data_IF_496574871981
#
_entry.id   IF_496574871981
#
_cell.length_a   1.000
_cell.length_b   1.000
_cell.length_c   1.000
_cell.angle_alpha   90.00
_cell.angle_beta   90.00
_cell.angle_gamma   90.00
#
_symmetry.space_group_name_H-M   'P 1'
#
loop_
_entity.id
_entity.type
_entity.pdbx_description
1 polymer ?
#
# COMPACT_ATOMS: atom_id res chain seq x y z
N UNK A 1 37.15 -59.23 5.87
CA UNK A 1 37.46 -59.08 4.64
C UNK A 1 38.07 -57.47 4.24
N UNK A 2 37.36 -56.58 5.30
CA UNK A 2 37.68 -55.29 5.13
C UNK A 2 38.89 -54.11 5.37
N UNK A 3 40.00 -55.27 5.94
CA UNK A 3 41.65 -54.98 5.91
C UNK A 3 42.04 -54.73 4.72
N UNK A 4 42.01 -55.32 3.69
CA UNK A 4 42.64 -55.52 1.98
C UNK A 4 42.04 -53.83 1.59
N UNK A 5 41.03 -53.19 1.39
CA UNK A 5 40.40 -52.52 1.26
C UNK A 5 41.08 -50.92 1.64
N UNK A 6 41.36 -51.21 3.34
CA UNK A 6 41.92 -49.65 3.87
C UNK A 6 43.41 -49.75 3.35
N UNK A 7 44.28 -51.41 3.50
CA UNK A 7 45.55 -51.09 3.33
C UNK A 7 45.58 -50.76 1.60
N UNK A 8 45.12 -51.23 0.82
CA UNK A 8 45.11 -50.64 -0.50
C UNK A 8 45.04 -48.98 -1.16
N UNK A 9 44.06 -48.61 -0.75
CA UNK A 9 43.25 -47.31 -0.05
C UNK A 9 44.51 -46.34 0.53
N UNK A 10 45.28 -46.88 1.94
CA UNK A 10 46.53 -46.00 2.26
C UNK A 10 47.95 -46.13 1.24
N UNK A 11 48.00 -46.84 0.92
CA UNK A 11 49.19 -47.37 -0.07
C UNK A 11 48.94 -46.43 -1.61
N UNK A 12 47.23 -45.98 -2.20
CA UNK A 12 47.25 -45.57 -3.20
C UNK A 12 47.21 -44.24 -2.94
N UNK A 13 46.93 -43.81 -1.63
CA UNK A 13 46.74 -42.39 -1.23
C UNK A 13 48.30 -41.58 -1.09
N UNK A 14 48.96 -42.69 -0.55
CA UNK A 14 50.54 -42.55 0.26
C UNK A 14 51.30 -42.73 -1.75
N UNK A 15 51.13 -43.32 -2.75
CA UNK A 15 51.68 -42.74 -3.95
C UNK A 15 51.60 -41.58 -4.52
N UNK A 16 52.50 -40.97 -5.11
CA UNK A 16 52.43 -39.64 -6.20
C UNK A 16 50.93 -39.89 -6.84
N UNK A 17 50.62 -40.20 -7.62
CA UNK A 17 49.97 -40.87 -8.54
C UNK A 17 48.51 -40.34 -7.37
N UNK A 18 48.20 -41.01 -6.53
CA UNK A 18 47.01 -40.54 -5.44
C UNK A 18 47.09 -39.32 -4.93
N UNK A 19 48.11 -39.30 -4.53
CA UNK A 19 48.12 -37.88 -4.16
C UNK A 19 47.91 -36.65 -4.95
N UNK A 20 48.45 -36.65 -6.23
CA UNK A 20 47.93 -35.49 -7.30
C UNK A 20 46.43 -35.88 -7.70
N UNK A 21 45.67 -36.93 -7.67
CA UNK A 21 43.92 -37.17 -7.99
C UNK A 21 43.45 -36.78 -6.63
N UNK A 22 44.01 -36.42 -5.10
CA UNK A 22 43.33 -36.12 -4.69
C UNK A 22 43.54 -34.42 -4.80
N UNK A 23 44.69 -33.88 -5.13
CA UNK A 23 44.97 -32.71 -5.19
C UNK A 23 44.21 -31.89 -6.38
N UNK A 24 43.76 -32.64 -7.35
CA UNK A 24 43.28 -32.49 -8.44
C UNK A 24 41.54 -32.60 -8.00
N UNK A 25 41.33 -33.47 -7.10
CA UNK A 25 39.50 -33.34 -6.94
C UNK A 25 39.30 -32.25 -6.04
N UNK A 26 40.23 -31.94 -5.03
CA UNK A 26 40.05 -30.78 -4.49
C UNK A 26 40.19 -29.27 -4.93
N UNK A 27 41.00 -29.49 -6.27
CA UNK A 27 41.06 -27.82 -7.21
C UNK A 27 39.75 -28.01 -8.20
N UNK A 28 39.29 -29.12 -8.16
CA UNK A 28 38.44 -29.44 -8.59
C UNK A 28 36.61 -28.70 -7.96
N UNK A 29 36.47 -29.54 -6.61
CA UNK A 29 35.82 -29.19 -5.70
C UNK A 29 35.77 -27.40 -4.98
N UNK A 30 36.64 -26.86 -5.16
CA UNK A 30 37.31 -25.52 -4.66
C UNK A 30 36.45 -24.59 -6.53
N UNK A 31 37.15 -25.24 -7.56
CA UNK A 31 36.37 -24.58 -8.53
C UNK A 31 34.89 -24.18 -8.19
N UNK A 32 34.16 -25.82 -8.50
CA UNK A 32 32.87 -25.90 -8.75
C UNK A 32 32.33 -24.96 -7.37
N UNK A 33 32.73 -25.04 -5.88
CA UNK A 33 31.95 -24.53 -5.06
C UNK A 33 32.00 -22.57 -5.12
N UNK A 34 33.32 -22.21 -5.71
CA UNK A 34 33.73 -20.36 -6.40
C UNK A 34 32.28 -20.87 -7.12
N UNK A 35 32.24 -21.24 -8.05
CA UNK A 35 31.56 -21.24 -9.56
C UNK A 35 29.98 -20.96 -8.96
N UNK A 36 29.56 -21.84 -7.92
CA UNK A 36 28.20 -21.87 -7.10
C UNK A 36 28.20 -21.01 -6.53
N UNK A 37 28.92 -20.36 -5.64
CA UNK A 37 28.92 -19.10 -4.71
C UNK A 37 28.66 -17.98 -5.74
N UNK A 38 29.55 -17.69 -7.12
CA UNK A 38 29.42 -16.36 -8.15
C UNK A 38 27.90 -16.88 -8.29
N UNK A 39 27.94 -17.61 -8.67
CA UNK A 39 25.69 -17.93 -9.22
C UNK A 39 24.83 -17.15 -8.27
N UNK A 40 24.82 -17.70 -7.09
CA UNK A 40 24.35 -17.46 -5.60
C UNK A 40 24.25 -15.83 -5.81
N UNK A 41 25.42 -15.58 -5.65
CA UNK A 41 25.75 -14.22 -5.38
C UNK A 41 24.92 -13.15 -6.10
N UNK A 42 25.05 -13.31 -7.71
CA UNK A 42 24.60 -12.91 -8.44
C UNK A 42 23.23 -12.71 -8.52
N UNK A 43 22.44 -14.26 -8.47
CA UNK A 43 20.56 -14.03 -8.38
C UNK A 43 20.43 -13.44 -6.79
N UNK A 44 21.04 -13.79 -5.58
CA UNK A 44 20.84 -12.92 -4.44
C UNK A 44 20.75 -11.41 -5.04
N UNK A 45 21.96 -11.15 -5.65
CA UNK A 45 21.79 -9.28 -5.93
C UNK A 45 20.68 -9.09 -6.65
N UNK A 46 20.21 -9.72 -8.23
CA UNK A 46 19.01 -10.19 -9.02
C UNK A 46 17.64 -9.40 -8.03
N UNK A 47 17.61 -10.38 -7.44
CA UNK A 47 16.27 -11.05 -6.38
C UNK A 47 16.37 -9.64 -5.26
N UNK A 48 17.18 -9.09 -5.09
CA UNK A 48 17.01 -7.98 -4.54
C UNK A 48 16.93 -6.50 -5.11
N UNK A 49 17.42 -6.22 -6.37
CA UNK A 49 17.34 -5.37 -6.87
C UNK A 49 15.88 -5.55 -7.29
N UNK A 50 15.20 -6.67 -7.61
CA UNK A 50 14.05 -6.48 -8.61
C UNK A 50 13.08 -6.44 -7.11
N UNK A 51 13.03 -7.25 -5.83
CA UNK A 51 12.53 -6.88 -4.69
C UNK A 51 12.37 -5.23 -4.44
N UNK A 52 13.54 -4.36 -4.21
CA UNK A 52 13.41 -3.05 -4.26
C UNK A 52 12.85 -2.17 -5.03
N UNK A 53 13.02 -2.71 -6.30
CA UNK A 53 12.36 -1.93 -7.51
C UNK A 53 11.29 -1.88 -7.21
N UNK A 54 10.51 -3.23 -6.92
CA UNK A 54 8.48 -3.53 -7.05
C UNK A 54 8.53 -2.70 -5.61
N UNK A 55 8.68 -3.06 -4.66
CA UNK A 55 8.76 -2.36 -3.25
C UNK A 55 8.79 -0.50 -3.60
N UNK A 56 9.55 0.06 -4.38
CA UNK A 56 9.72 0.99 -4.84
C UNK A 56 8.03 1.67 -5.72
N UNK A 57 8.09 1.05 -6.62
CA UNK A 57 6.84 1.23 -7.32
C UNK A 57 5.60 0.84 -6.78
N UNK A 58 5.69 -0.48 -5.63
CA UNK A 58 4.35 0.13 -5.05
C UNK A 58 4.10 1.35 -3.89
N UNK A 59 5.40 1.82 -3.71
CA UNK A 59 5.32 3.17 -2.45
C UNK A 59 4.95 4.03 -3.46
N UNK A 60 5.31 4.39 -4.76
CA UNK A 60 4.91 5.45 -5.81
C UNK A 60 3.52 5.22 -5.92
N UNK A 61 3.26 4.08 -6.80
CA UNK A 61 1.47 3.82 -6.32
C UNK A 61 0.52 4.45 -5.42
N UNK A 62 0.95 3.81 -4.01
CA UNK A 62 0.47 4.57 -2.69
C UNK A 62 0.50 5.99 -2.52
N UNK A 63 1.51 6.35 -3.22
CA UNK A 63 1.50 7.97 -3.00
C UNK A 63 0.85 8.66 -3.64
N UNK A 64 0.53 8.17 -4.67
CA UNK A 64 -0.24 8.75 -6.22
C UNK A 64 -1.56 8.77 -5.42
N UNK A 65 -2.15 7.55 -5.19
CA UNK A 65 -3.52 7.20 -3.93
C UNK A 65 -4.00 8.04 -3.18
N UNK A 66 -2.46 8.20 -2.29
CA UNK A 66 -2.77 9.09 -1.21
C UNK A 66 -2.56 10.66 -1.29
N UNK A 67 -2.36 11.24 -2.90
CA UNK A 67 -2.61 12.40 -2.97
C UNK A 67 -3.52 13.03 -3.36
N UNK A 68 -4.50 11.88 -4.62
CA UNK A 68 -5.68 12.02 -5.07
C UNK A 68 -6.68 11.83 -3.99
N UNK A 69 -6.59 11.20 -2.78
CA UNK A 69 -7.33 11.02 -1.86
C UNK A 69 -7.71 12.36 -1.09
N UNK A 70 -6.48 12.69 -0.83
CA UNK A 70 -6.03 14.52 0.00
C UNK A 70 -6.59 15.71 -0.78
N UNK A 71 -6.77 15.29 -2.23
CA UNK A 71 -7.09 16.17 -3.32
C UNK A 71 -9.23 16.12 -3.01
N UNK A 72 -9.39 14.30 -3.26
CA UNK A 72 -10.89 14.28 -3.19
C UNK A 72 -11.57 15.43 -1.70
N UNK A 73 -11.19 14.81 -0.42
CA UNK A 73 -10.83 14.79 0.71
C UNK A 73 -11.38 16.89 0.84
N UNK A 74 -10.19 17.31 0.12
CA UNK A 74 -10.32 19.10 0.47
C UNK A 74 -12.00 19.59 -0.50
N UNK A 75 -11.68 19.17 -1.51
CA UNK A 75 -13.15 19.15 -2.47
C UNK A 75 -14.30 19.18 -2.00
N UNK A 76 -13.63 17.85 -1.00
CA UNK A 76 -15.80 16.87 -0.12
C UNK A 76 -15.75 18.34 1.08
N UNK A 77 -14.35 18.54 1.69
CA UNK A 77 -14.87 19.73 2.77
C UNK A 77 -14.97 20.92 2.19
N UNK A 78 -14.73 21.47 1.56
CA UNK A 78 -15.08 22.48 0.77
C UNK A 78 -16.32 22.77 0.33
N UNK A 79 -17.11 21.93 0.20
CA UNK A 79 -18.61 21.29 -0.31
C UNK A 79 -19.46 21.01 0.84
N UNK A 80 -18.98 20.33 2.20
CA UNK A 80 -19.19 20.35 3.84
C UNK A 80 -19.65 22.18 3.91
N UNK A 81 -18.36 23.05 4.04
CA UNK A 81 -18.48 24.11 4.24
C UNK A 81 -19.54 25.16 3.94
N UNK A 82 -20.06 24.82 2.35
CA UNK A 82 -20.32 25.73 1.70
C UNK A 82 -22.32 25.60 1.61
N UNK A 83 -22.32 24.12 2.29
CA UNK A 83 -23.60 23.22 2.60
C UNK A 83 -23.99 23.88 3.73
N UNK A 84 -23.18 24.01 4.67
CA UNK A 84 -23.08 24.15 5.96
C UNK A 84 -23.71 25.59 6.08
N UNK A 85 -22.69 26.31 5.41
CA UNK A 85 -23.60 28.11 5.22
C UNK A 85 -24.48 28.14 4.75
N UNK A 86 -25.13 27.71 3.46
CA UNK A 86 -25.94 27.66 3.08
C UNK A 86 -27.14 27.08 4.08
N UNK A 87 -27.18 26.18 4.49
CA UNK A 87 -28.06 25.52 5.70
C UNK A 87 -28.11 26.90 7.00
N UNK A 88 -27.12 27.46 7.04
CA UNK A 88 -27.49 28.10 8.17
C UNK A 88 -28.20 29.80 7.44
N UNK A 89 -27.67 29.80 6.32
CA UNK A 89 -28.13 31.10 5.70
C UNK A 89 -29.77 30.81 5.76
N UNK A 90 -30.29 29.58 5.18
CA UNK A 90 -31.80 29.20 5.44
C UNK A 90 -32.73 29.33 6.86
N UNK A 91 -31.71 28.34 7.35
CA UNK A 91 -32.08 28.85 8.76
C UNK A 91 -33.05 29.69 9.06
N UNK A 92 -31.91 30.90 8.86
CA UNK A 92 -31.89 32.43 9.61
C UNK A 92 -33.00 32.89 8.86
N UNK A 93 -33.20 32.86 7.33
CA UNK A 93 -34.55 32.87 6.40
C UNK A 93 -35.14 32.66 6.87
N UNK A 94 -35.76 31.63 7.15
CA UNK A 94 -36.84 30.78 7.86
C UNK A 94 -36.99 31.58 9.14
N UNK A 95 -36.53 31.96 10.02
CA UNK A 95 -36.93 32.28 11.26
C UNK A 95 -37.71 33.59 10.89
N UNK A 96 -36.10 34.46 10.10
CA UNK A 96 -37.60 35.75 9.65
C UNK A 96 -38.51 35.97 9.03
N UNK A 97 -38.81 34.82 8.24
CA UNK A 97 -39.87 35.08 7.74
C UNK A 97 -40.88 34.23 8.87
N UNK A 98 -40.38 33.38 9.82
CA UNK A 98 -41.62 33.16 10.79
C UNK A 98 -42.55 34.41 11.44
N UNK A 99 -41.11 35.47 11.77
CA UNK A 99 -41.23 36.28 12.64
C UNK A 99 -42.06 37.32 12.18
N UNK A 100 -41.45 37.93 10.47
CA UNK A 100 -42.86 38.64 9.70
C UNK A 100 -43.58 37.85 9.36
N UNK A 101 -44.11 36.97 8.91
CA UNK A 101 -45.94 36.13 9.20
C UNK A 101 -46.62 37.22 10.08
N UNK A 102 -47.44 37.16 9.17
CA UNK A 102 -49.00 37.39 10.22
C UNK A 102 -49.84 35.80 9.81
N UNK A 103 -49.86 34.94 9.58
CA UNK A 103 -50.38 33.91 9.57
C UNK A 103 -50.07 33.27 10.59
N UNK A 104 -51.35 32.38 11.38
CA UNK A 104 -51.21 31.96 12.37
C UNK A 104 -50.10 30.70 12.40
N UNK A 105 -49.26 30.54 12.89
CA UNK A 105 -48.10 29.58 13.54
C UNK A 105 -48.76 28.31 13.26
N UNK A 106 -49.68 27.71 13.93
CA UNK A 106 -50.63 26.32 13.86
C UNK A 106 -51.15 26.31 12.83
N UNK A 107 -51.09 26.54 11.69
CA UNK A 107 -51.66 26.78 10.65
C UNK A 107 -53.48 26.29 10.46
N UNK A 108 -53.98 27.37 11.39
CA UNK A 108 -55.59 27.31 11.42
C UNK A 108 -55.61 28.54 10.79
N UNK A 109 -56.52 28.31 10.46
CA UNK A 109 -57.35 29.62 9.31
C UNK A 109 -58.36 30.21 10.43
N UNK A 110 -57.93 31.62 11.12
CA UNK A 110 -58.52 32.37 12.17
C UNK A 110 -59.25 33.05 11.41
N UNK A 111 -60.33 33.91 12.53
CA UNK A 111 -60.88 34.92 12.09
C UNK A 111 -60.47 36.20 11.03
N UNK A 112 -59.41 36.21 11.31
CA UNK A 112 -58.23 37.46 10.65
C UNK A 112 -58.26 37.45 9.10
N UNK A 113 -57.59 36.13 9.08
CA UNK A 113 -57.09 35.52 7.67
C UNK A 113 -58.75 35.55 6.88
N UNK A 114 -59.78 34.74 7.10
CA UNK A 114 -61.22 34.47 6.51
C UNK A 114 -61.45 35.74 6.93
N UNK A 115 -61.17 37.36 7.23
CA UNK A 115 -61.54 38.87 7.39
C UNK A 115 -60.77 39.11 6.12
N UNK A 116 -59.35 39.16 6.10
CA UNK A 116 -58.78 39.17 4.57
C UNK A 116 -59.07 38.97 3.38
N UNK A 117 -59.49 37.34 3.43
CA UNK A 117 -59.77 36.30 2.46
C UNK A 117 -61.35 37.11 1.56
N UNK A 118 -61.80 38.04 2.53
CA UNK A 118 -63.11 38.17 1.99
C UNK A 118 -62.89 39.64 1.62
N UNK A 119 -61.79 40.40 2.01
CA UNK A 119 -61.81 41.94 1.83
C UNK A 119 -60.87 42.18 0.56
N UNK A 120 -60.72 41.51 -0.21
CA UNK A 120 -60.34 40.86 -1.51
C UNK A 120 -61.20 40.53 -2.71
#
# INVERSE_FOLDING_TARGET
MMGLGLRFGWRLLSSRAGLAMVLCALLWGWHVYDKRQAINAAREGFVQQFELTAAQAELDALRRRMAAAAEANRALQERIQVAEGEALRFATELEAFEHETQVNPDGVVDTDLLRRLRSN
#
